data_IF_260346397632
#
_entry.id   IF_260346397632
#
_cell.length_a   1.000
_cell.length_b   1.000
_cell.length_c   1.000
_cell.angle_alpha   90.00
_cell.angle_beta   90.00
_cell.angle_gamma   90.00
#
_symmetry.space_group_name_H-M   'P 1'
#
loop_
_entity.id
_entity.type
_entity.pdbx_description
1 polymer ?
#
# COMPACT_ATOMS: atom_id res chain seq x y z
N UNK A 1 8.50 -5.15 -8.53
CA UNK A 1 9.85 -5.64 -8.61
C UNK A 1 10.77 -5.20 -6.98
N UNK A 2 10.60 -4.11 -6.46
CA UNK A 2 12.00 -3.69 -5.59
C UNK A 2 11.58 -4.79 -4.38
N UNK A 3 10.71 -4.95 -3.98
CA UNK A 3 10.76 -6.00 -2.59
C UNK A 3 10.57 -7.59 -2.89
N UNK A 4 10.45 -7.86 -4.05
CA UNK A 4 11.18 -9.16 -4.55
C UNK A 4 12.35 -9.93 -4.34
N UNK A 5 13.44 -8.76 -3.75
CA UNK A 5 14.73 -9.40 -3.93
C UNK A 5 14.98 -9.22 -2.01
N UNK A 6 14.06 -9.01 -1.42
CA UNK A 6 14.06 -9.46 -0.45
C UNK A 6 13.07 -10.87 -0.06
N UNK A 7 13.58 -11.19 1.32
CA UNK A 7 13.54 -12.73 1.84
C UNK A 7 12.28 -12.04 3.16
N UNK A 8 11.50 -13.39 2.87
CA UNK A 8 9.90 -12.98 4.01
C UNK A 8 10.92 -12.49 5.59
N UNK A 9 11.69 -12.68 6.06
CA UNK A 9 11.95 -12.44 7.37
C UNK A 9 12.85 -10.29 6.76
N UNK A 10 13.50 -10.19 6.13
CA UNK A 10 14.07 -8.41 5.96
C UNK A 10 12.58 -7.90 5.45
N UNK A 11 11.34 -8.11 5.18
CA UNK A 11 10.09 -7.82 4.94
C UNK A 11 9.36 -7.38 6.68
N UNK A 12 9.75 -7.76 7.60
CA UNK A 12 10.06 -7.77 8.68
C UNK A 12 10.39 -7.22 9.50
N UNK A 13 11.46 -7.26 9.26
CA UNK A 13 12.75 -6.43 9.93
C UNK A 13 12.12 -4.71 10.12
N UNK A 14 12.54 -4.00 10.94
CA UNK A 14 11.80 -2.54 11.47
C UNK A 14 13.09 -1.51 10.89
N UNK A 15 12.64 -0.59 10.45
CA UNK A 15 13.21 1.06 10.45
C UNK A 15 12.94 0.85 8.90
N UNK A 16 11.92 0.91 8.32
CA UNK A 16 11.61 1.55 6.93
C UNK A 16 11.17 3.03 6.98
N UNK A 17 10.87 3.24 8.71
CA UNK A 17 10.57 4.31 9.33
C UNK A 17 9.99 4.61 10.61
N UNK A 18 10.50 5.69 11.39
CA UNK A 18 10.79 5.30 12.88
C UNK A 18 9.77 5.57 14.40
N UNK A 19 8.84 5.88 13.35
CA UNK A 19 7.91 6.58 14.30
C UNK A 19 6.22 6.83 13.24
N UNK A 20 5.32 5.87 13.63
CA UNK A 20 5.52 4.55 14.54
C UNK A 20 6.86 3.47 13.44
N UNK A 21 7.10 2.27 14.31
CA UNK A 21 8.58 1.50 13.47
C UNK A 21 7.74 0.77 12.48
N UNK A 22 8.32 0.94 11.41
CA UNK A 22 7.25 0.23 10.16
C UNK A 22 8.37 -0.24 9.88
N UNK A 23 7.97 -1.80 8.58
CA UNK A 23 8.60 -2.51 8.53
C UNK A 23 8.38 -2.63 6.85
N UNK A 24 9.06 -3.29 6.05
CA UNK A 24 8.31 -3.05 4.34
C UNK A 24 6.92 -3.76 4.43
N UNK A 25 7.14 -4.89 4.86
CA UNK A 25 5.20 -5.35 5.29
C UNK A 25 4.09 -4.11 5.87
N UNK A 26 4.76 -3.65 6.99
CA UNK A 26 3.59 -2.45 6.68
C UNK A 26 3.31 -1.76 5.73
N UNK A 27 4.50 -0.78 5.32
CA UNK A 27 4.18 0.12 4.16
C UNK A 27 3.42 -0.75 2.92
N UNK A 28 3.52 -2.11 2.24
CA UNK A 28 3.23 -2.72 1.93
C UNK A 28 1.22 -2.90 2.02
N UNK A 29 1.03 -3.62 3.26
CA UNK A 29 -0.10 -3.17 3.64
C UNK A 29 -0.81 -2.26 3.83
N UNK A 30 -0.43 -1.11 4.13
CA UNK A 30 -0.44 0.15 3.89
C UNK A 30 -1.47 0.77 2.62
N UNK A 31 -0.23 0.61 1.51
CA UNK A 31 -0.31 1.20 0.74
C UNK A 31 -1.47 -0.09 -0.36
N UNK A 32 -1.67 -1.39 0.02
CA UNK A 32 -2.89 -2.38 -0.33
C UNK A 32 -4.10 -2.03 0.11
N UNK A 33 -4.15 -1.37 1.14
CA UNK A 33 -5.61 -1.11 1.83
C UNK A 33 -5.90 0.02 0.94
N UNK A 34 -5.46 1.65 1.47
CA UNK A 34 -5.65 2.48 -0.14
C UNK A 34 -6.15 2.00 -1.39
N UNK A 35 -5.49 0.78 -1.78
CA UNK A 35 -5.67 0.95 -3.17
C UNK A 35 -7.15 0.38 -3.21
N UNK A 36 -7.44 -1.10 -2.39
CA UNK A 36 -8.40 -1.71 -2.07
C UNK A 36 -9.93 -0.80 -1.56
N UNK A 37 -9.39 0.53 -1.03
CA UNK A 37 -10.54 1.43 -0.58
C UNK A 37 -10.88 2.22 -2.10
N UNK A 38 -9.85 2.95 -2.84
CA UNK A 38 -10.03 3.11 -3.69
C UNK A 38 -10.76 2.37 -4.92
N UNK A 39 -10.83 0.77 -4.89
CA UNK A 39 -11.58 0.36 -5.88
C UNK A 39 -13.28 0.18 -5.35
N UNK A 40 -13.27 0.40 -3.62
CA UNK A 40 -14.64 0.23 -3.05
C UNK A 40 -15.54 2.08 -3.42
N UNK A 41 -14.87 2.92 -3.05
CA UNK A 41 -15.48 4.06 -3.98
C UNK A 41 -15.49 4.13 -5.43
N UNK A 42 -14.64 3.23 -6.21
CA UNK A 42 -15.09 3.24 -7.58
C UNK A 42 -16.36 2.31 -7.79
N UNK A 43 -16.33 1.56 -7.08
CA UNK A 43 -18.09 0.97 -6.94
C UNK A 43 -19.21 2.05 -6.35
N UNK A 44 -19.29 3.00 -5.59
CA UNK A 44 -19.86 3.23 -5.08
C UNK A 44 -20.35 4.98 -5.85
N UNK A 45 -19.54 5.25 -6.94
CA UNK A 45 -19.77 6.14 -7.86
C UNK A 45 -20.39 5.50 -9.17
N UNK A 46 -20.31 3.67 -9.86
CA UNK A 46 -20.61 3.61 -10.28
C UNK A 46 -22.39 3.33 -9.95
N UNK A 47 -22.62 2.90 -8.73
CA UNK A 47 -23.97 2.93 -8.01
C UNK A 47 -24.50 4.04 -7.66
N UNK A 48 -24.15 5.23 -7.45
CA UNK A 48 -24.52 6.44 -7.07
C UNK A 48 -24.87 6.80 -5.41
N UNK A 49 -23.83 5.85 -5.28
CA UNK A 49 -23.61 5.65 -3.23
C UNK A 49 -22.76 6.33 -2.92
N UNK A 50 -21.87 6.99 -3.70
CA UNK A 50 -20.46 8.35 -3.37
C UNK A 50 -20.94 9.69 -2.52
N UNK A 51 -20.40 9.02 -1.45
CA UNK A 51 -20.61 10.57 -0.47
C UNK A 51 -19.85 11.59 -0.38
N UNK A 52 -19.09 11.79 -0.99
CA UNK A 52 -17.92 12.61 -1.32
C UNK A 52 -16.40 12.11 -0.88
N UNK A 53 -15.43 12.98 -1.44
CA UNK A 53 -13.86 12.66 -0.52
C UNK A 53 -13.73 13.32 0.83
N UNK A 54 -14.45 13.77 1.25
CA UNK A 54 -14.37 14.57 2.81
C UNK A 54 -13.86 13.67 3.36
N UNK A 55 -12.56 12.92 3.86
CA UNK A 55 -12.42 11.95 4.30
C UNK A 55 -11.62 12.21 5.49
N UNK A 56 -11.11 12.01 7.10
CA UNK A 56 -10.33 11.73 7.51
C UNK A 56 -9.67 10.70 7.41
N UNK A 57 -8.26 11.18 6.39
CA UNK A 57 -7.34 9.99 6.53
C UNK A 57 -6.65 9.70 7.29
N UNK A 58 -6.05 10.61 8.66
CA UNK A 58 -5.55 10.06 10.01
C UNK A 58 -6.38 9.17 10.55
N UNK A 59 -8.01 9.07 10.58
CA UNK A 59 -8.63 7.79 11.47
C UNK A 59 -8.72 6.86 10.64
N UNK A 60 -8.92 6.77 9.48
CA UNK A 60 -8.71 5.91 8.32
C UNK A 60 -7.61 5.29 8.14
N UNK A 61 -6.39 6.04 8.58
CA UNK A 61 -4.92 4.95 8.41
C UNK A 61 -4.53 4.77 9.87
N UNK A 62 -5.23 5.15 11.06
CA UNK A 62 -5.40 4.14 12.41
C UNK A 62 -6.12 2.93 11.89
N UNK A 63 -7.16 2.95 11.37
CA UNK A 63 -8.27 1.76 10.72
C UNK A 63 -7.89 0.70 10.08
N UNK A 64 -6.54 1.21 9.19
CA UNK A 64 -5.92 0.51 8.22
C UNK A 64 -5.14 -0.78 8.70
N UNK A 65 -4.19 -0.06 9.71
CA UNK A 65 -3.02 -0.14 10.72
C UNK A 65 -3.34 -1.19 11.93
N UNK A 66 -4.34 -0.86 12.51
CA UNK A 66 -4.88 -1.75 12.83
C UNK A 66 -5.36 -3.26 12.87
N UNK A 67 -5.89 -3.09 11.77
CA UNK A 67 -6.55 -3.85 10.69
C UNK A 67 -5.35 -5.10 10.05
N UNK A 68 -4.58 -4.80 9.95
CA UNK A 68 -3.16 -4.90 9.05
C UNK A 68 -2.20 -5.73 10.44
N UNK A 69 -2.44 -5.24 11.33
CA UNK A 69 -0.94 -5.06 12.78
C UNK A 69 -0.59 -6.40 12.71
N UNK A 70 -1.32 -7.65 12.51
CA UNK A 70 -0.68 -8.64 12.58
C UNK A 70 -0.79 -9.42 11.60
N UNK A 71 -0.84 -9.35 10.59
CA UNK A 71 -1.11 -10.14 8.91
C UNK A 71 0.16 -10.62 8.89
N UNK A 72 0.29 -11.97 8.25
CA UNK A 72 1.76 -12.03 8.08
C UNK A 72 2.43 -11.67 6.52
N UNK A 73 3.61 -11.41 6.21
CA UNK A 73 3.75 -11.11 5.20
C UNK A 73 3.84 -11.38 3.70
N UNK A 74 3.22 -12.69 3.89
CA UNK A 74 2.75 -13.55 2.11
C UNK A 74 0.97 -12.68 2.09
N UNK A 75 0.38 -12.69 3.23
CA UNK A 75 -1.02 -12.71 3.31
C UNK A 75 -0.64 -10.76 2.49
N UNK A 76 -0.44 -10.32 3.99
CA UNK A 76 -0.07 -8.16 3.34
C UNK A 76 0.16 -8.62 2.10
N UNK A 77 1.65 -9.16 1.12
CA UNK A 77 1.68 -9.15 0.05
C UNK A 77 0.55 -9.46 -0.78
N UNK A 78 -0.05 -10.72 -0.95
CA UNK A 78 -1.35 -11.15 -1.57
C UNK A 78 -2.47 -10.13 -1.69
N UNK A 79 -3.12 -9.37 -0.38
CA UNK A 79 -3.66 -8.56 -0.46
C UNK A 79 -3.53 -7.12 -1.47
N UNK A 80 -2.38 -7.15 -0.96
CA UNK A 80 -1.78 -5.56 -1.47
C UNK A 80 -1.81 -5.61 -3.41
N UNK A 81 -1.55 -7.04 -3.78
CA UNK A 81 -1.37 -6.99 -5.61
C UNK A 81 -3.12 -7.23 -5.55
N UNK A 82 -4.05 -8.25 -5.21
CA UNK A 82 -5.21 -8.28 -5.30
C UNK A 82 -5.89 -6.61 -5.46
N UNK A 83 -6.16 -6.43 -4.30
CA UNK A 83 -6.64 -4.59 -4.16
C UNK A 83 -6.30 -3.80 -5.40
N UNK A 84 -4.82 -3.85 -5.58
CA UNK A 84 -4.05 -3.12 -7.05
C UNK A 84 -4.85 -3.26 -7.93
N UNK A 85 -5.24 -4.66 -8.34
CA UNK A 85 -5.81 -5.44 -9.50
C UNK A 85 -7.29 -5.05 -9.96
N UNK A 86 -8.15 -5.04 -8.64
CA UNK A 86 -9.23 -4.80 -8.34
C UNK A 86 -9.45 -3.17 -8.58
N UNK A 87 -8.87 -2.47 -7.87
CA UNK A 87 -8.48 -1.03 -8.36
C UNK A 87 -9.04 -0.80 -9.91
N UNK A 88 -7.87 -1.50 -10.68
CA UNK A 88 -7.37 -1.12 -11.58
C UNK A 88 -8.52 -1.52 -12.68
N UNK A 89 -8.66 -2.45 -12.48
CA UNK A 89 -9.85 -3.47 -13.47
C UNK A 89 -11.50 -2.47 -13.22
N UNK A 90 -11.67 -2.20 -12.02
CA UNK A 90 -12.68 -1.75 -11.89
C UNK A 90 -12.79 -0.06 -12.39
N UNK A 91 -11.24 0.81 -12.42
CA UNK A 91 -10.87 1.66 -13.30
C UNK A 91 -11.05 1.72 -14.79
N UNK A 92 -10.62 0.80 -14.73
CA UNK A 92 -11.32 0.19 -16.69
C UNK A 92 -12.45 0.02 -16.72
N UNK A 93 -13.62 -0.59 -16.11
CA UNK A 93 -14.77 -0.79 -16.04
C UNK A 93 -15.73 0.85 -15.73
N UNK A 94 -14.78 1.72 -15.68
CA UNK A 94 -15.74 2.74 -15.83
C UNK A 94 -15.52 3.86 -17.07
N UNK A 95 -16.71 3.60 -17.88
CA UNK A 95 -16.63 4.06 -18.96
C UNK A 95 -16.31 5.94 -19.16
N UNK A 96 -16.95 6.46 -18.33
CA UNK A 96 -16.42 8.06 -18.33
C UNK A 96 -15.47 8.25 -16.58
N UNK A 97 -14.77 7.90 -16.36
CA UNK A 97 -14.27 8.33 -15.11
C UNK A 97 -14.43 10.28 -14.76
N UNK A 98 -14.92 9.96 -13.71
CA UNK A 98 -15.88 11.42 -13.11
C UNK A 98 -14.37 11.84 -12.09
N UNK A 99 -14.29 13.29 -11.93
CA UNK A 99 -12.91 13.84 -11.17
C UNK A 99 -12.78 13.21 -9.92
N UNK A 100 -14.13 12.83 -9.16
CA UNK A 100 -13.51 12.00 -7.74
C UNK A 100 -13.09 10.80 -8.25
N UNK A 101 -13.32 9.91 -9.23
CA UNK A 101 -12.85 8.85 -9.72
C UNK A 101 -11.39 8.96 -10.15
N UNK A 102 -11.05 10.04 -10.82
CA UNK A 102 -9.65 10.25 -11.47
C UNK A 102 -8.40 10.87 -10.23
N UNK A 103 -9.83 11.60 -8.73
CA UNK A 103 -8.76 12.07 -7.43
C UNK A 103 -8.33 10.81 -6.91
N UNK A 104 -9.19 9.89 -6.95
CA UNK A 104 -8.95 8.74 -6.02
C UNK A 104 -7.73 7.22 -6.69
N UNK A 105 -7.57 7.24 -8.15
CA UNK A 105 -6.81 6.48 -8.61
C UNK A 105 -5.36 7.24 -8.41
N UNK A 106 -5.68 8.62 -8.06
CA UNK A 106 -3.76 9.09 -8.50
C UNK A 106 -3.54 9.18 -6.62
N UNK A 107 -4.58 9.50 -6.18
CA UNK A 107 -4.28 9.55 -4.52
C UNK A 107 -3.79 8.11 -3.65
N UNK A 108 -4.79 7.23 -4.40
CA UNK A 108 -4.37 5.60 -3.59
C UNK A 108 -3.50 4.98 -4.32
N UNK A 109 -3.13 5.45 -6.01
CA UNK A 109 -2.09 4.88 -6.78
C UNK A 109 -0.91 6.08 -6.64
N UNK A 110 -1.11 6.61 -7.77
CA UNK A 110 0.23 7.16 -8.17
C UNK A 110 1.12 8.10 -6.99
N UNK A 111 0.17 8.98 -6.75
CA UNK A 111 0.85 9.73 -5.67
C UNK A 111 0.97 9.39 -4.45
N UNK A 112 0.44 8.06 -3.94
CA UNK A 112 0.95 7.58 -2.98
C UNK A 112 2.00 6.39 -3.28
N UNK A 113 2.07 5.60 -4.07
CA UNK A 113 3.59 5.24 -4.28
C UNK A 113 4.78 5.87 -4.72
N UNK A 114 4.47 6.80 -5.38
CA UNK A 114 5.30 8.35 -5.27
C UNK A 114 5.86 8.45 -4.07
N UNK A 115 4.95 8.95 -2.71
CA UNK A 115 5.20 9.44 -1.70
C UNK A 115 6.11 7.96 -1.12
N UNK A 116 5.91 6.65 -0.90
CA UNK A 116 6.59 6.09 -0.62
C UNK A 116 7.68 5.31 -1.18
N UNK A 117 7.77 5.50 -2.26
CA UNK A 117 8.57 4.87 -3.40
C UNK A 117 10.46 5.11 -2.62
N UNK A 118 10.39 6.50 -2.29
CA UNK A 118 11.60 6.85 -2.21
C UNK A 118 12.36 6.53 -0.91
N UNK A 119 11.66 6.24 -0.17
CA UNK A 119 12.42 5.79 1.22
C UNK A 119 12.26 4.28 1.51
N UNK A 120 11.45 3.53 0.38
CA UNK A 120 11.51 2.22 0.02
C UNK A 120 12.75 1.41 -0.12
N UNK A 121 13.27 2.86 -1.67
CA UNK A 121 14.17 2.05 -1.95
C UNK A 121 15.61 2.33 -1.22
N UNK A 122 15.83 3.21 -0.44
CA UNK A 122 16.65 3.16 0.61
C UNK A 122 16.78 2.61 1.56
N UNK A 123 15.81 1.84 1.75
CA UNK A 123 15.44 1.05 3.09
C UNK A 123 16.06 -0.71 2.50
N UNK A 124 14.98 -0.44 1.34
CA UNK A 124 15.88 -2.20 0.57
C UNK A 124 17.24 -2.00 0.42
N UNK A 125 17.77 -1.25 -0.18
CA UNK A 125 19.30 -0.78 -0.03
C UNK A 125 19.93 -1.49 1.26
N UNK A 126 19.62 -0.55 2.44
CA UNK A 126 19.92 -0.76 3.81
C UNK A 126 19.96 -2.46 3.63
N UNK A 127 19.10 -2.60 3.75
CA UNK A 127 18.81 -4.66 4.19
C UNK A 127 19.53 -5.09 3.48
N UNK A 128 19.90 -4.45 2.45
CA UNK A 128 20.67 -5.73 1.33
C UNK A 128 22.21 -5.86 1.50
N UNK A 129 22.33 -4.45 2.11
CA UNK A 129 23.70 -4.23 2.11
C UNK A 129 24.40 -4.98 3.80
N UNK A 130 23.14 -5.06 4.68
CA UNK A 130 23.82 -5.58 5.68
C UNK A 130 24.07 -7.43 5.96
N UNK A 131 23.37 -8.16 4.40
CA UNK A 131 23.81 -9.23 4.14
C UNK A 131 25.01 -9.39 3.70
N UNK A 132 25.57 -8.28 3.32
CA UNK A 132 27.36 -8.68 3.30
C UNK A 132 28.07 -8.20 4.03
N UNK A 133 27.31 -7.72 5.06
CA UNK A 133 28.01 -6.99 6.57
C UNK A 133 28.46 -8.44 7.55
N UNK A 134 27.26 -9.19 7.40
CA UNK A 134 26.92 -10.47 8.43
C UNK A 134 27.39 -11.78 7.67
N UNK A 135 28.61 -12.33 7.36
CA UNK A 135 28.98 -13.32 6.50
C UNK A 135 28.02 -14.64 7.74
N UNK A 136 28.06 -15.56 7.11
CA UNK A 136 27.13 -16.69 8.28
C UNK A 136 27.42 -16.92 8.97
N UNK A 137 26.61 -17.36 10.20
CA UNK A 137 26.54 -17.67 11.14
C UNK A 137 26.13 -19.00 11.53
#
# INVERSE_FOLDING_TARGET
ALVRSLTPQECLDPGYQRDPDWTVRDVVAHVGTWLAEAQVQFERLAVGTYEGHAIDIDALNAVFLAAMADQPWDVAWVQANAGRTMMVTTWHELREPSEEAAWWIRKSGGDHYAEHLGRLREWVAELIARRTTQPDR
#
